data_IF_283444743409
#
_entry.id   IF_283444743409
#
_cell.length_a   1.000
_cell.length_b   1.000
_cell.length_c   1.000
_cell.angle_alpha   90.00
_cell.angle_beta   90.00
_cell.angle_gamma   90.00
#
_symmetry.space_group_name_H-M   'P 1'
#
loop_
_entity.id
_entity.type
_entity.pdbx_description
1 polymer ?
#
# COMPACT_ATOMS: atom_id res chain seq x y z
N UNK A 1 -19.19 -23.47 29.08
CA UNK A 1 -19.20 -21.83 28.04
C UNK A 1 -17.57 -22.60 27.63
N UNK A 2 -16.73 -22.71 28.53
CA UNK A 2 -15.23 -23.27 27.84
C UNK A 2 -15.12 -24.45 27.01
N UNK A 3 -15.92 -25.21 27.19
CA UNK A 3 -15.79 -26.49 26.77
C UNK A 3 -16.93 -26.12 25.54
N UNK A 4 -17.66 -25.46 25.05
CA UNK A 4 -18.07 -25.12 23.26
C UNK A 4 -17.23 -24.59 23.08
N UNK A 5 -15.88 -23.17 23.88
CA UNK A 5 -15.25 -22.60 23.03
C UNK A 5 -13.90 -23.90 22.60
N UNK A 6 -13.96 -24.13 23.71
CA UNK A 6 -12.70 -25.75 22.69
C UNK A 6 -13.30 -26.33 21.84
N UNK A 7 -14.51 -26.68 21.85
CA UNK A 7 -14.97 -27.51 20.80
C UNK A 7 -15.22 -26.57 19.54
N UNK A 8 -15.38 -25.38 19.16
CA UNK A 8 -15.64 -24.58 18.49
C UNK A 8 -14.34 -24.37 17.78
N UNK A 9 -13.30 -24.53 18.51
CA UNK A 9 -12.16 -23.91 18.76
C UNK A 9 -11.09 -25.34 17.67
N UNK A 10 -11.58 -26.49 18.30
CA UNK A 10 -11.22 -27.86 18.05
C UNK A 10 -11.28 -28.03 16.39
N UNK A 11 -12.87 -27.84 16.24
CA UNK A 11 -13.37 -27.89 15.26
C UNK A 11 -13.08 -26.54 14.28
N UNK A 12 -11.65 -27.27 13.46
CA UNK A 12 -11.10 -26.85 12.28
C UNK A 12 -12.28 -27.08 11.12
N UNK A 13 -12.38 -26.43 10.05
CA UNK A 13 -13.14 -26.59 9.28
C UNK A 13 -13.52 -28.26 8.79
N UNK A 14 -14.31 -29.38 8.63
CA UNK A 14 -14.51 -30.21 8.39
C UNK A 14 -13.24 -30.82 7.62
N UNK A 15 -12.82 -30.83 6.77
CA UNK A 15 -11.26 -30.95 5.79
C UNK A 15 -10.38 -30.47 7.04
N UNK A 16 -10.11 -29.78 7.90
CA UNK A 16 -8.89 -29.12 8.83
C UNK A 16 -8.13 -30.74 8.64
N UNK A 17 -8.75 -31.82 9.10
CA UNK A 17 -7.60 -33.18 9.60
C UNK A 17 -7.11 -33.57 8.29
N UNK A 18 -7.92 -33.97 7.24
CA UNK A 18 -7.67 -33.89 5.71
C UNK A 18 -6.75 -33.57 5.41
N UNK A 19 -6.93 -32.04 5.62
CA UNK A 19 -5.73 -30.92 4.82
C UNK A 19 -4.31 -31.10 5.62
N UNK A 20 -4.61 -31.50 6.86
CA UNK A 20 -3.76 -31.40 8.02
C UNK A 20 -2.40 -32.69 7.29
N UNK A 21 -3.27 -33.86 7.10
CA UNK A 21 -3.04 -34.68 6.56
C UNK A 21 -2.42 -35.06 5.40
N UNK A 22 -2.74 -34.35 4.39
CA UNK A 22 -1.91 -34.31 2.75
C UNK A 22 -0.93 -33.31 2.86
N UNK A 23 -0.84 -32.16 3.55
CA UNK A 23 0.14 -31.21 3.93
C UNK A 23 1.17 -32.41 4.51
N UNK A 24 0.92 -33.47 5.50
CA UNK A 24 2.40 -34.08 5.99
C UNK A 24 2.82 -35.02 4.97
N UNK A 25 1.82 -35.60 4.43
CA UNK A 25 2.52 -36.69 3.14
C UNK A 25 3.37 -35.63 2.02
N UNK A 26 2.37 -34.27 1.65
CA UNK A 26 3.79 -33.92 0.69
C UNK A 26 4.96 -33.12 1.64
N UNK A 27 5.04 -33.04 2.34
CA UNK A 27 6.29 -32.83 3.42
C UNK A 27 7.39 -34.02 3.30
N UNK A 28 6.74 -35.41 3.51
CA UNK A 28 7.14 -36.47 3.67
C UNK A 28 7.29 -36.79 2.07
N UNK A 29 7.22 -36.43 1.51
CA UNK A 29 7.49 -36.57 0.03
C UNK A 29 9.37 -36.39 -0.23
N UNK A 30 10.06 -37.09 -0.56
CA UNK A 30 11.49 -36.62 -0.93
C UNK A 30 11.95 -35.83 -2.01
N UNK A 31 11.16 -34.93 -1.81
CA UNK A 31 10.98 -33.51 -2.78
C UNK A 31 11.66 -32.62 -2.39
N UNK A 32 12.35 -31.74 -3.38
CA UNK A 32 12.29 -30.85 -3.54
C UNK A 32 11.64 -29.80 -2.99
N UNK A 33 11.86 -28.74 -1.69
CA UNK A 33 11.56 -27.97 -1.26
C UNK A 33 10.83 -26.44 -2.13
N UNK A 34 11.17 -26.85 -3.57
CA UNK A 34 10.01 -26.12 -4.75
C UNK A 34 8.41 -27.31 -4.93
N UNK A 35 8.73 -28.14 -5.08
CA UNK A 35 8.18 -29.26 -5.31
C UNK A 35 6.96 -29.24 -3.87
N UNK A 36 6.93 -29.56 -2.88
CA UNK A 36 6.69 -29.32 -1.63
C UNK A 36 5.88 -27.76 -1.45
N UNK A 37 6.27 -27.20 -2.07
CA UNK A 37 5.71 -25.47 -2.00
C UNK A 37 4.48 -25.67 -2.81
N UNK A 38 5.02 -26.19 -3.70
CA UNK A 38 3.62 -26.18 -5.33
C UNK A 38 2.57 -27.22 -4.37
N UNK A 39 2.75 -28.64 -3.95
CA UNK A 39 1.85 -29.08 -3.36
C UNK A 39 1.36 -28.97 -2.07
N UNK A 40 1.89 -28.01 -1.72
CA UNK A 40 0.71 -27.32 -0.38
C UNK A 40 0.24 -26.03 -0.84
N UNK A 41 0.38 -25.27 -1.79
CA UNK A 41 -0.08 -23.93 -2.62
C UNK A 41 -1.62 -24.84 -3.29
N UNK A 42 -1.35 -26.13 -3.86
CA UNK A 42 -2.58 -26.40 -4.16
C UNK A 42 -3.64 -27.07 -3.40
N UNK A 43 -2.89 -27.49 -2.16
CA UNK A 43 -3.94 -27.96 -0.86
C UNK A 43 -4.97 -26.76 -0.23
N UNK A 44 -3.88 -25.66 0.21
CA UNK A 44 -4.12 -24.92 1.15
C UNK A 44 -3.59 -23.32 0.58
N UNK A 45 -4.84 -22.41 0.25
CA UNK A 45 -3.54 -20.43 0.20
C UNK A 45 -3.05 -20.17 1.93
N UNK A 46 -3.59 -21.27 3.37
CA UNK A 46 -3.22 -20.65 4.41
C UNK A 46 -1.74 -21.61 4.48
N UNK A 47 -1.05 -22.05 3.58
CA UNK A 47 0.16 -22.56 4.20
C UNK A 47 1.42 -22.24 2.78
N UNK A 48 0.94 -21.99 1.93
CA UNK A 48 1.91 -21.28 0.94
C UNK A 48 0.64 -20.10 0.54
N UNK A 49 1.93 -19.50 -0.84
CA UNK A 49 1.17 -18.59 -1.87
C UNK A 49 0.02 -19.72 -2.99
N UNK A 50 -1.14 -19.46 -3.35
CA UNK A 50 -1.84 -20.03 -4.72
C UNK A 50 -1.53 -19.12 -5.69
N UNK A 51 -1.78 -19.71 -6.62
CA UNK A 51 -1.67 -18.89 -8.02
C UNK A 51 -2.17 -17.60 -8.22
N UNK A 52 -3.45 -17.19 -7.73
CA UNK A 52 -3.54 -16.43 -7.67
C UNK A 52 -2.96 -15.41 -6.78
N UNK A 53 -2.61 -15.51 -5.77
CA UNK A 53 -1.89 -14.63 -4.52
C UNK A 53 -0.48 -14.13 -5.37
N UNK A 54 0.78 -15.50 -5.77
CA UNK A 54 1.70 -15.24 -6.61
C UNK A 54 0.91 -14.00 -8.03
N UNK A 55 -0.06 -14.71 -8.82
CA UNK A 55 -0.11 -13.58 -9.45
C UNK A 55 -0.61 -12.49 -9.71
N UNK A 56 -1.36 -12.25 -7.82
CA UNK A 56 -1.16 -11.04 -7.93
C UNK A 56 -0.15 -10.18 -7.56
N UNK A 57 0.76 -10.69 -6.64
CA UNK A 57 2.16 -10.13 -6.33
C UNK A 57 2.73 -9.44 -7.11
N UNK A 58 2.75 -10.30 -8.59
CA UNK A 58 3.86 -10.22 -10.57
C UNK A 58 2.58 -8.93 -10.63
N UNK A 59 1.38 -8.57 -10.18
CA UNK A 59 0.78 -7.64 -10.99
C UNK A 59 1.19 -6.41 -9.85
N UNK A 60 1.30 -6.22 -8.85
CA UNK A 60 1.66 -5.29 -7.92
C UNK A 60 3.49 -4.94 -8.11
N UNK A 61 4.02 -6.02 -8.42
CA UNK A 61 5.26 -5.91 -8.89
C UNK A 61 5.26 -4.77 -9.96
N UNK A 62 4.77 -5.61 -11.14
CA UNK A 62 5.05 -4.84 -12.27
C UNK A 62 4.45 -3.14 -12.37
N UNK A 63 3.38 -3.15 -11.55
CA UNK A 63 2.64 -1.68 -11.35
C UNK A 63 3.50 -1.08 -10.69
N UNK A 64 4.38 -1.27 -9.65
CA UNK A 64 5.10 -0.64 -9.05
C UNK A 64 6.49 -0.17 -9.80
N UNK A 65 6.90 -1.19 -10.27
CA UNK A 65 7.83 -1.24 -11.25
C UNK A 65 7.49 -0.06 -12.10
N UNK A 66 6.55 -0.08 -13.14
CA UNK A 66 6.13 1.17 -13.92
C UNK A 66 5.82 2.47 -12.97
N UNK A 67 5.61 2.71 -12.01
CA UNK A 67 4.84 3.75 -11.41
C UNK A 67 6.10 4.85 -10.45
N UNK A 68 7.04 3.96 -10.19
CA UNK A 68 8.16 4.60 -9.30
C UNK A 68 8.96 5.33 -10.10
N UNK A 69 9.61 4.88 -11.20
CA UNK A 69 10.11 6.01 -12.27
C UNK A 69 9.51 6.78 -12.38
N UNK A 70 8.52 6.77 -13.15
CA UNK A 70 7.61 7.67 -13.38
C UNK A 70 7.34 8.95 -12.16
N UNK A 71 7.10 8.14 -10.82
CA UNK A 71 6.94 9.19 -9.79
C UNK A 71 7.61 10.17 -9.23
N UNK A 72 9.25 9.19 -9.74
CA UNK A 72 10.55 10.02 -9.27
C UNK A 72 11.10 11.29 -10.59
N UNK A 73 10.83 10.86 -11.70
CA UNK A 73 10.87 11.75 -12.51
C UNK A 73 9.71 13.11 -12.35
N UNK A 74 8.81 12.50 -12.46
CA UNK A 74 7.65 13.66 -11.98
C UNK A 74 7.94 14.97 -10.60
N UNK A 75 8.49 13.82 -9.98
CA UNK A 75 9.39 14.91 -9.06
C UNK A 75 10.81 15.16 -9.23
N UNK A 76 11.51 14.42 -10.19
CA UNK A 76 12.74 15.71 -10.41
C UNK A 76 12.24 16.82 -11.11
N UNK A 77 11.30 16.53 -11.92
CA UNK A 77 10.37 17.76 -13.12
C UNK A 77 9.82 18.53 -11.89
N UNK A 78 9.20 18.62 -10.99
CA UNK A 78 8.99 19.40 -10.20
C UNK A 78 9.86 20.22 -9.59
N UNK A 79 10.62 19.99 -9.11
CA UNK A 79 12.09 20.19 -8.36
C UNK A 79 12.69 21.42 -9.09
N UNK A 80 12.76 20.86 -10.43
CA UNK A 80 13.28 21.56 -11.87
C UNK A 80 12.29 22.58 -12.29
N UNK A 81 11.33 22.59 -12.20
CA UNK A 81 10.46 23.75 -12.37
C UNK A 81 10.59 25.12 -11.49
N UNK A 82 10.33 24.35 -9.98
CA UNK A 82 10.48 25.10 -8.97
C UNK A 82 11.88 26.35 -8.98
N UNK A 83 12.91 25.50 -9.71
CA UNK A 83 14.16 25.77 -9.51
C UNK A 83 14.35 27.53 -10.52
N UNK A 84 13.58 26.89 -11.89
CA UNK A 84 13.52 27.44 -13.17
C UNK A 84 12.41 28.77 -12.31
N UNK A 85 11.55 29.04 -11.83
CA UNK A 85 11.10 30.29 -11.28
C UNK A 85 11.29 30.83 -10.33
N UNK A 86 12.35 29.92 -9.67
CA UNK A 86 13.29 30.98 -8.76
C UNK A 86 14.26 31.41 -9.25
N UNK A 87 14.99 31.28 -10.26
CA UNK A 87 16.14 31.99 -11.31
C UNK A 87 15.21 33.29 -12.47
N UNK A 88 14.09 32.65 -12.79
CA UNK A 88 13.10 33.95 -13.37
C UNK A 88 12.61 34.80 -12.59
N UNK A 89 13.22 34.59 -11.14
CA UNK A 89 12.33 35.95 -10.17
C UNK A 89 11.21 35.58 -10.09
N UNK A 90 10.26 34.42 -10.31
CA UNK A 90 8.91 34.50 -10.62
C UNK A 90 8.54 33.51 -9.26
N UNK A 91 9.22 34.02 -7.70
CA UNK A 91 9.04 33.92 -6.93
C UNK A 91 7.69 33.79 -6.56
N UNK A 92 6.59 34.43 -6.83
CA UNK A 92 5.12 34.24 -6.14
C UNK A 92 4.37 33.32 -6.56
N UNK A 93 5.15 32.68 -7.88
CA UNK A 93 4.17 31.89 -8.33
C UNK A 93 5.29 30.20 -8.02
N UNK A 94 6.44 30.12 -7.61
CA UNK A 94 6.80 29.63 -6.60
C UNK A 94 6.38 29.00 -5.61
N UNK A 95 6.05 30.53 -4.98
CA UNK A 95 5.27 30.03 -3.16
C UNK A 95 3.85 29.69 -3.08
N UNK A 96 3.05 30.39 -4.88
CA UNK A 96 1.59 29.67 -4.86
C UNK A 96 2.10 27.92 -4.89
N UNK A 97 2.73 27.93 -5.51
CA UNK A 97 2.82 25.84 -6.07
C UNK A 97 3.15 25.30 -4.80
N UNK A 98 4.07 25.76 -3.95
CA UNK A 98 4.43 25.33 -2.92
C UNK A 98 3.51 25.60 -1.61
N UNK A 99 2.05 26.13 -2.13
CA UNK A 99 1.22 25.82 -0.90
C UNK A 99 -0.31 25.59 -1.52
N UNK A 100 -0.03 25.46 -2.97
CA UNK A 100 -1.78 24.74 -3.76
C UNK A 100 -1.22 22.84 -3.75
N UNK A 101 0.17 22.96 -4.15
CA UNK A 101 0.54 21.48 -4.18
C UNK A 101 0.59 20.34 -2.73
N UNK A 102 0.85 21.01 -2.11
CA UNK A 102 0.63 19.98 -0.24
C UNK A 102 -0.79 20.48 -0.06
N UNK A 103 -1.73 21.49 -0.11
CA UNK A 103 -3.01 21.51 -0.17
C UNK A 103 -3.42 20.46 -0.61
N UNK A 104 -3.64 20.17 -2.35
CA UNK A 104 -4.25 19.25 -2.46
C UNK A 104 -4.10 17.72 -1.71
N UNK A 105 -2.77 17.69 -1.82
CA UNK A 105 -2.26 16.16 -0.97
C UNK A 105 -3.01 15.95 0.12
N UNK A 106 -2.40 16.93 1.08
CA UNK A 106 -3.78 17.14 2.79
C UNK A 106 -5.17 16.72 2.29
N UNK A 107 -5.52 17.65 1.19
CA UNK A 107 -7.28 17.04 1.23
C UNK A 107 -7.35 15.70 0.55
N UNK A 108 -6.46 15.03 -0.33
CA UNK A 108 -6.99 13.68 -0.55
C UNK A 108 -6.98 12.86 0.34
N UNK A 109 -5.28 13.13 1.03
CA UNK A 109 -5.13 11.87 2.27
C UNK A 109 -6.64 12.37 3.10
N UNK A 110 -7.23 13.20 3.78
CA UNK A 110 -7.89 13.49 4.51
C UNK A 110 -9.25 12.64 4.29
N UNK A 111 -9.86 13.13 2.77
CA UNK A 111 -10.95 12.27 1.91
C UNK A 111 -10.20 10.64 2.36
N UNK A 112 -9.70 10.41 1.78
CA UNK A 112 -9.45 8.74 1.82
C UNK A 112 -9.02 8.21 2.91
N UNK A 113 -8.50 8.73 4.21
CA UNK A 113 -8.38 8.34 5.50
C UNK A 113 -10.03 8.63 6.37
N UNK A 114 -10.42 9.58 5.77
CA UNK A 114 -12.06 9.58 6.15
C UNK A 114 -12.90 8.06 5.91
N UNK A 115 -12.25 8.12 4.48
CA UNK A 115 -13.05 6.76 3.83
C UNK A 115 -12.76 5.80 4.95
N UNK A 116 -11.21 5.26 4.55
CA UNK A 116 -10.95 3.94 4.74
C UNK A 116 -11.22 3.79 6.70
N UNK A 117 -11.54 5.31 7.64
CA UNK A 117 -11.89 4.82 8.86
C UNK A 117 -13.36 4.54 8.89
N UNK A 118 -14.37 4.76 7.79
CA UNK A 118 -15.40 4.84 8.06
C UNK A 118 -16.34 2.96 7.09
N UNK A 119 -14.86 2.76 5.92
CA UNK A 119 -15.51 1.84 5.50
C UNK A 119 -13.84 1.25 4.40
N UNK A 120 -12.92 0.63 5.62
CA UNK A 120 -12.07 0.10 5.05
C UNK A 120 -12.42 -0.75 3.97
N UNK A 121 -13.21 -1.74 3.90
CA UNK A 121 -13.31 -2.66 2.52
C UNK A 121 -13.86 -2.07 1.43
N UNK A 122 -14.96 -1.04 1.32
CA UNK A 122 -15.46 -1.06 0.43
C UNK A 122 -13.93 0.66 -0.32
N UNK A 123 -13.25 0.99 0.42
CA UNK A 123 -11.87 1.86 0.00
C UNK A 123 -10.97 0.51 -0.82
N UNK A 124 -10.97 -0.61 0.50
CA UNK A 124 -9.73 -1.45 -0.49
C UNK A 124 -10.59 -2.24 -2.00
N UNK A 125 -11.64 -2.43 -1.69
CA UNK A 125 -12.26 -3.08 -2.75
C UNK A 125 -12.17 -2.04 -4.29
N UNK A 126 -12.25 -0.65 -3.56
CA UNK A 126 -12.46 0.19 -4.73
C UNK A 126 -10.91 0.66 -5.29
N UNK A 127 -10.08 0.63 -4.32
CA UNK A 127 -8.22 0.63 -5.13
C UNK A 127 -8.22 -0.25 -5.57
N UNK A 128 -8.20 -1.63 -5.61
CA UNK A 128 -7.96 -3.37 -6.04
C UNK A 128 -9.16 -3.09 -7.51
N UNK A 129 -9.89 -2.77 -7.57
CA UNK A 129 -10.71 -2.70 -8.49
C UNK A 129 -10.26 -1.61 -9.32
N UNK A 130 -9.89 -0.91 -9.40
CA UNK A 130 -9.36 0.85 -10.23
C UNK A 130 -7.75 -0.30 -10.47
N UNK A 131 -7.34 -0.47 -9.70
CA UNK A 131 -5.74 -1.29 -10.54
C UNK A 131 -5.93 -2.46 -10.58
N UNK A 132 -6.10 -3.41 -10.47
CA UNK A 132 -6.53 -4.96 -10.99
C UNK A 132 -7.95 -5.11 -11.24
N UNK A 133 -7.89 -4.66 -12.36
CA UNK A 133 -9.50 -5.33 -13.31
C UNK A 133 -9.80 -6.48 -13.63
N UNK A 134 -8.51 -7.16 -13.63
CA UNK A 134 -8.46 -8.64 -13.28
C UNK A 134 -9.41 -9.79 -12.25
N UNK A 135 -9.14 -9.20 -11.18
CA UNK A 135 -10.11 -10.00 -9.87
C UNK A 135 -9.30 -10.90 -9.35
N UNK A 136 -7.98 -10.99 -9.14
CA UNK A 136 -7.51 -11.75 -9.22
C UNK A 136 -6.37 -11.23 -7.50
N UNK A 137 -7.56 -10.51 -7.05
CA UNK A 137 -7.21 -10.30 -5.51
C UNK A 137 -8.09 -10.37 -4.63
N UNK A 138 -8.92 -11.17 -4.44
CA UNK A 138 -9.66 -11.39 -2.93
C UNK A 138 -8.69 -13.04 -2.89
N UNK A 139 -8.91 -13.01 -1.47
CA UNK A 139 -8.21 -14.33 -1.08
C UNK A 139 -9.09 -14.77 0.43
N UNK A 140 -9.02 -15.72 1.06
CA UNK A 140 -9.48 -15.93 2.47
C UNK A 140 -8.97 -15.27 3.45
N UNK A 141 -9.49 -15.00 4.58
CA UNK A 141 -9.10 -14.43 5.80
C UNK A 141 -7.84 -14.59 6.32
N UNK A 142 -7.40 -16.20 6.53
CA UNK A 142 -6.74 -16.72 7.22
C UNK A 142 -5.47 -17.31 5.88
N UNK A 143 -5.54 -16.48 4.55
CA UNK A 143 -4.46 -17.16 3.96
C UNK A 143 -2.87 -16.52 4.41
N UNK A 144 -2.19 -16.92 3.93
CA UNK A 144 -0.78 -16.57 4.08
C UNK A 144 0.01 -15.48 3.55
N UNK A 145 -0.78 -14.78 2.50
CA UNK A 145 -0.74 -13.48 2.19
C UNK A 145 -1.65 -12.87 2.91
N UNK A 146 -2.58 -12.72 3.38
CA UNK A 146 -3.26 -11.62 4.68
C UNK A 146 -2.47 -12.19 5.76
N UNK A 147 -2.09 -13.11 6.28
CA UNK A 147 -1.21 -13.37 7.46
C UNK A 147 -0.10 -12.65 7.99
N UNK A 148 0.77 -12.51 6.27
CA UNK A 148 2.08 -12.25 6.32
C UNK A 148 1.93 -10.74 6.64
N UNK A 149 0.68 -9.93 6.40
CA UNK A 149 0.78 -8.59 6.14
C UNK A 149 0.13 -8.38 7.36
N UNK A 150 -0.03 -8.60 9.19
CA UNK A 150 -1.01 -8.26 9.61
C UNK A 150 -1.32 -6.67 9.70
N UNK A 151 -2.98 -6.55 10.14
CA UNK A 151 -2.91 -5.13 10.52
C UNK A 151 -2.16 -4.25 11.03
N UNK A 152 -1.31 -4.42 12.67
CA UNK A 152 -0.26 -3.79 12.22
C UNK A 152 0.29 -3.19 11.88
N UNK A 153 1.14 -4.04 10.61
CA UNK A 153 2.03 -3.44 9.53
C UNK A 153 1.39 -2.63 8.27
N UNK A 154 0.29 -2.43 8.62
CA UNK A 154 -0.46 -2.24 8.13
C UNK A 154 -0.69 -0.31 8.50
N UNK A 155 -0.99 -0.67 9.70
CA UNK A 155 -1.29 0.89 10.71
C UNK A 155 -0.15 1.53 11.16
N UNK A 156 1.19 0.52 10.64
CA UNK A 156 2.42 1.39 10.87
C UNK A 156 2.89 2.10 9.24
N UNK A 157 2.77 1.55 8.28
CA UNK A 157 2.79 2.05 7.21
C UNK A 157 2.09 3.23 7.19
N UNK A 158 1.24 3.03 7.06
CA UNK A 158 0.05 4.28 7.08
C UNK A 158 0.53 5.50 7.94
N UNK A 159 1.15 5.25 9.53
CA UNK A 159 1.33 6.29 10.41
C UNK A 159 2.70 7.09 9.90
N UNK A 160 3.71 6.08 9.17
CA UNK A 160 4.82 6.59 8.08
C UNK A 160 4.55 7.22 7.28
N UNK A 161 3.46 7.20 6.14
CA UNK A 161 3.25 7.77 5.32
C UNK A 161 2.27 9.19 5.87
N UNK A 162 1.57 9.00 6.53
CA UNK A 162 1.18 10.18 7.25
C UNK A 162 2.04 11.40 7.95
N UNK A 163 3.22 11.01 8.49
CA UNK A 163 4.05 11.87 9.03
C UNK A 163 5.13 12.41 8.22
N UNK A 164 5.71 11.42 7.00
CA UNK A 164 6.36 11.62 5.90
C UNK A 164 5.39 13.08 5.23
N UNK A 165 4.19 12.23 4.63
CA UNK A 165 3.96 13.30 3.65
C UNK A 165 3.37 14.69 4.43
N UNK A 166 2.87 14.33 5.67
CA UNK A 166 2.45 15.27 6.37
C UNK A 166 3.35 16.21 6.82
N UNK A 167 4.75 15.87 6.78
CA UNK A 167 5.84 16.48 7.50
C UNK A 167 6.39 17.51 6.23
N UNK A 168 6.72 16.70 5.31
CA UNK A 168 6.75 17.46 3.66
C UNK A 168 5.78 18.27 3.37
N UNK A 169 4.93 18.45 3.59
CA UNK A 169 3.47 19.15 3.36
C UNK A 169 3.76 20.71 4.14
N UNK A 170 4.03 20.18 5.55
CA UNK A 170 3.78 21.62 5.98
C UNK A 170 5.28 22.07 6.00
N UNK A 171 6.38 21.22 5.71
CA UNK A 171 7.29 22.37 5.38
C UNK A 171 7.46 23.16 3.78
N UNK A 172 6.62 22.42 2.39
CA UNK A 172 6.09 22.97 1.41
C UNK A 172 5.47 24.68 1.75
N UNK A 173 4.52 23.93 2.39
CA UNK A 173 3.73 25.43 2.96
C UNK A 173 4.13 26.66 3.44
N UNK A 174 4.69 26.08 4.32
CA UNK A 174 5.91 27.05 5.27
C UNK A 174 6.94 27.96 3.92
N UNK A 175 7.57 27.31 3.66
CA UNK A 175 8.58 27.58 2.33
C UNK A 175 8.00 28.98 1.58
N UNK A 176 6.40 28.09 0.79
CA UNK A 176 6.02 28.62 -0.18
C UNK A 176 4.84 30.02 0.80
N UNK A 177 4.48 30.28 1.94
CA UNK A 177 4.17 31.30 2.55
C UNK A 177 5.64 32.48 2.84
N UNK A 178 6.60 31.88 3.14
CA UNK A 178 8.20 32.84 3.49
C UNK A 178 8.31 33.39 1.71
N UNK A 179 8.37 32.67 0.73
CA UNK A 179 8.05 33.19 -0.54
C UNK A 179 7.52 33.98 -0.83
N UNK A 180 6.29 34.12 -0.74
CA UNK A 180 5.54 35.03 -0.61
C UNK A 180 5.58 36.13 0.03
N UNK A 181 5.74 36.20 1.11
CA UNK A 181 5.83 37.12 2.01
C UNK A 181 6.79 38.07 1.46
N UNK A 182 8.06 37.69 1.21
CA UNK A 182 9.31 38.56 0.47
C UNK A 182 8.95 39.09 -0.90
N UNK A 183 8.41 39.91 -0.96
CA UNK A 183 7.46 40.66 -1.85
C UNK A 183 8.83 41.12 -2.51
N UNK A 184 8.70 41.64 -3.79
CA UNK A 184 9.46 41.46 -5.14
C UNK A 184 11.03 42.66 -4.21
N UNK A 185 11.67 41.81 -4.56
CA UNK A 185 13.25 43.33 -4.30
C UNK A 185 13.04 43.88 -5.28
N UNK A 186 13.28 45.29 -4.94
CA UNK A 186 13.11 46.90 -5.53
C UNK A 186 14.54 46.94 -5.60
N UNK A 187 15.02 46.40 -6.64
CA UNK A 187 16.35 46.96 -7.35
C UNK A 187 16.01 47.73 -8.74
N UNK A 188 15.75 49.08 -8.03
CA UNK A 188 16.55 50.12 -9.06
C UNK A 188 17.35 49.61 -10.54
#
# INVERSE_FOLDING_TARGET
MVDAARRAADAGPPTAGEWSARAREALAADAGAIETMEALARLSDRYALDADALSHLDDCNRLIGAAAPLALAATAAGALALVALMVRSRRALAGCALMAAPAVVIAAFAVLGLWGALDFNGLFAAFHAVLFPQGNWTFSWDSLLISMYPLAFWMGMAATWLAVTGGMSILSLVAGRRLMRRGPDRRS
#
